data_IF_778930074847
#
_entry.id   IF_778930074847
#
_cell.length_a   1.000
_cell.length_b   1.000
_cell.length_c   1.000
_cell.angle_alpha   90.00
_cell.angle_beta   90.00
_cell.angle_gamma   90.00
#
_symmetry.space_group_name_H-M   'P 1'
#
loop_
_entity.id
_entity.type
_entity.pdbx_description
1 polymer ?
#
# COMPACT_ATOMS: atom_id res chain seq x y z
N UNK A 1 16.01 7.05 42.49
CA UNK A 1 16.65 6.31 42.18
C UNK A 1 16.02 5.07 40.92
N UNK A 2 15.41 5.82 39.45
CA UNK A 2 16.01 6.20 38.41
C UNK A 2 15.66 7.11 38.21
N UNK A 3 16.48 8.01 37.33
CA UNK A 3 16.13 9.48 36.47
C UNK A 3 14.85 9.68 36.27
N UNK A 4 14.35 11.31 36.71
CA UNK A 4 13.46 12.05 35.82
C UNK A 4 14.28 13.18 35.22
N UNK A 5 14.19 12.64 34.09
CA UNK A 5 14.87 13.39 32.67
C UNK A 5 13.96 13.51 31.23
N UNK A 6 12.93 13.51 31.27
CA UNK A 6 12.14 14.05 30.23
C UNK A 6 10.99 14.98 30.34
N UNK A 7 11.42 16.05 31.40
CA UNK A 7 10.18 17.02 31.17
C UNK A 7 10.31 17.83 30.17
N UNK A 8 8.89 18.41 29.97
CA UNK A 8 8.65 19.71 28.85
C UNK A 8 9.28 20.02 27.36
N UNK A 9 8.71 19.61 26.20
CA UNK A 9 8.83 20.06 25.51
C UNK A 9 7.77 20.57 25.03
N UNK A 10 6.83 21.93 24.94
CA UNK A 10 5.81 22.37 24.59
C UNK A 10 5.07 22.38 23.04
N UNK A 11 4.30 21.49 22.93
CA UNK A 11 3.71 21.53 21.63
C UNK A 11 4.00 23.19 20.95
N UNK A 12 4.53 23.49 20.25
CA UNK A 12 4.90 24.55 19.43
C UNK A 12 4.18 24.51 18.41
N UNK A 13 2.98 24.99 17.77
CA UNK A 13 2.43 25.06 16.61
C UNK A 13 2.99 25.62 15.65
N UNK A 14 3.94 24.79 15.02
CA UNK A 14 4.42 25.30 13.76
C UNK A 14 3.11 25.11 12.46
N UNK A 15 2.65 26.26 11.86
CA UNK A 15 1.81 26.22 10.87
C UNK A 15 2.93 27.05 10.01
N UNK A 16 3.01 26.03 9.29
CA UNK A 16 4.15 26.94 8.04
C UNK A 16 3.68 26.21 6.59
N UNK A 17 2.71 27.37 6.28
CA UNK A 17 2.10 27.16 5.15
C UNK A 17 2.88 27.73 4.48
N UNK A 18 4.83 27.31 4.33
CA UNK A 18 5.04 28.10 3.38
C UNK A 18 5.56 27.18 2.15
N UNK A 19 5.24 25.83 1.59
CA UNK A 19 5.71 24.73 0.23
C UNK A 19 4.48 24.41 -0.42
N UNK A 20 3.71 25.34 -0.87
CA UNK A 20 2.73 24.40 -1.86
C UNK A 20 3.18 25.66 -3.46
N UNK A 21 3.92 24.94 -4.27
CA UNK A 21 4.77 25.01 -5.09
C UNK A 21 3.23 25.88 -5.94
N UNK A 22 3.19 27.17 -6.74
CA UNK A 22 2.21 27.56 -7.42
C UNK A 22 2.31 27.31 -8.88
N UNK A 23 2.76 25.96 -9.12
CA UNK A 23 3.18 25.62 -10.40
C UNK A 23 2.17 24.49 -10.68
N UNK A 24 1.42 23.41 -9.53
CA UNK A 24 0.69 22.34 -9.42
C UNK A 24 -1.03 23.10 -10.09
N UNK A 25 -1.08 23.01 -11.36
CA UNK A 25 -2.28 23.38 -11.88
C UNK A 25 -3.31 22.58 -11.36
N UNK A 26 -3.85 22.53 -10.68
CA UNK A 26 -5.57 21.87 -10.44
C UNK A 26 -6.31 21.69 -11.99
N UNK A 27 -5.81 20.33 -12.53
CA UNK A 27 -6.41 20.03 -13.57
C UNK A 27 -8.32 19.26 -12.91
N UNK A 28 -8.92 19.84 -13.40
CA UNK A 28 -10.21 19.79 -13.29
C UNK A 28 -10.73 18.62 -14.29
N UNK A 29 -10.70 17.47 -14.07
CA UNK A 29 -11.06 16.05 -14.78
C UNK A 29 -12.75 16.32 -14.58
N UNK A 30 -13.54 17.27 -14.96
CA UNK A 30 -14.95 17.36 -14.64
C UNK A 30 -15.01 17.57 -16.44
N UNK A 31 -16.20 16.63 -16.83
CA UNK A 31 -16.97 16.57 -18.13
C UNK A 31 -16.31 15.40 -18.79
N UNK A 32 -17.65 14.53 -19.13
CA UNK A 32 -18.09 13.38 -20.39
C UNK A 32 -17.85 12.08 -19.97
N UNK A 33 -19.09 11.44 -19.74
CA UNK A 33 -20.29 11.15 -20.70
C UNK A 33 -21.49 11.14 -19.68
N UNK A 34 -21.94 11.76 -20.94
CA UNK A 34 -23.61 10.91 -20.72
C UNK A 34 -24.24 10.71 -22.31
N UNK A 35 -25.30 9.93 -22.12
CA UNK A 35 -25.70 8.82 -23.69
C UNK A 35 -25.11 7.59 -23.27
N UNK A 36 -25.58 6.18 -23.32
CA UNK A 36 -27.01 5.95 -23.85
C UNK A 36 -27.75 5.42 -22.91
N UNK A 37 -29.39 5.57 -22.41
CA UNK A 37 -30.38 4.67 -22.48
C UNK A 37 -30.88 3.70 -23.62
N UNK A 38 -30.82 2.34 -23.55
CA UNK A 38 -32.20 1.44 -24.08
C UNK A 38 -32.65 0.00 -23.38
N UNK A 39 -33.48 0.05 -23.07
CA UNK A 39 -34.53 -0.52 -22.05
C UNK A 39 -34.75 -2.22 -22.20
N UNK A 40 -34.77 -2.39 -21.41
CA UNK A 40 -35.63 -4.15 -20.56
C UNK A 40 -36.74 -4.90 -21.86
N UNK A 41 -36.38 -5.84 -21.67
CA UNK A 41 -37.01 -6.90 -22.35
C UNK A 41 -36.80 -8.50 -21.08
N UNK A 42 -37.50 -8.86 -20.54
CA UNK A 42 -37.85 -10.15 -20.15
C UNK A 42 -37.06 -11.36 -20.08
N UNK A 43 -37.27 -12.08 -18.74
CA UNK A 43 -36.84 -13.20 -18.22
C UNK A 43 -37.44 -14.64 -19.32
N UNK A 44 -36.31 -15.53 -19.03
CA UNK A 44 -37.02 -16.47 -19.19
C UNK A 44 -35.98 -17.97 -18.60
N UNK A 45 -36.34 -18.53 -17.66
CA UNK A 45 -35.84 -19.89 -17.27
C UNK A 45 -33.87 -20.68 -17.27
N UNK A 46 -33.61 -20.91 -16.27
CA UNK A 46 -32.86 -21.49 -15.80
C UNK A 46 -32.50 -22.87 -16.40
N UNK A 47 -31.51 -23.14 -16.44
CA UNK A 47 -31.10 -25.32 -16.66
C UNK A 47 -30.04 -25.11 -15.83
N UNK A 48 -29.54 -25.71 -14.78
CA UNK A 48 -28.24 -26.28 -14.04
C UNK A 48 -27.86 -27.28 -14.95
N UNK A 49 -26.26 -26.94 -14.86
CA UNK A 49 -25.59 -28.01 -14.81
C UNK A 49 -23.83 -27.59 -14.77
N UNK A 50 -23.10 -28.12 -13.64
CA UNK A 50 -21.88 -27.61 -13.16
C UNK A 50 -20.99 -28.84 -13.28
N UNK A 51 -19.59 -28.40 -13.70
CA UNK A 51 -18.42 -29.33 -15.00
C UNK A 51 -17.73 -29.58 -13.25
N UNK A 52 -16.99 -31.18 -13.63
CA UNK A 52 -15.17 -30.20 -13.38
C UNK A 52 -14.44 -31.48 -14.24
N UNK A 53 -13.16 -31.02 -14.11
CA UNK A 53 -11.96 -31.45 -14.59
C UNK A 53 -11.22 -32.68 -15.21
N UNK A 54 -9.85 -32.87 -15.77
CA UNK A 54 -8.78 -33.26 -15.76
C UNK A 54 -7.87 -32.78 -16.69
N UNK A 55 -6.50 -32.41 -16.61
CA UNK A 55 -5.29 -33.07 -16.47
C UNK A 55 -4.40 -32.63 -18.16
N UNK A 56 -3.59 -31.84 -17.87
CA UNK A 56 -1.93 -32.16 -17.96
C UNK A 56 -1.19 -32.84 -19.06
N UNK A 57 -0.62 -32.59 -19.79
CA UNK A 57 1.17 -32.84 -19.84
C UNK A 57 1.61 -32.59 -21.10
N UNK A 58 2.78 -31.50 -21.40
CA UNK A 58 4.13 -32.09 -22.18
C UNK A 58 4.58 -31.69 -23.40
N UNK A 59 5.27 -31.32 -23.56
CA UNK A 59 6.55 -31.89 -24.77
C UNK A 59 7.33 -30.65 -24.93
N UNK A 60 8.96 -31.27 -24.77
CA UNK A 60 9.94 -30.45 -24.76
C UNK A 60 10.82 -30.38 -26.21
N UNK A 61 11.39 -29.86 -26.82
CA UNK A 61 12.51 -30.55 -27.26
C UNK A 61 12.36 -30.09 -29.23
N UNK A 62 13.37 -30.02 -29.86
CA UNK A 62 14.96 -29.70 -29.87
C UNK A 62 15.75 -28.68 -30.75
N UNK A 63 17.34 -29.48 -31.01
CA UNK A 63 18.04 -28.58 -32.12
C UNK A 63 18.62 -27.30 -32.64
N UNK A 64 19.34 -27.16 -32.13
CA UNK A 64 20.74 -26.76 -32.60
C UNK A 64 21.32 -27.19 -34.23
N UNK A 65 22.15 -26.06 -34.53
CA UNK A 65 23.71 -26.05 -35.41
C UNK A 65 24.19 -24.71 -35.69
N UNK A 66 25.10 -24.55 -35.08
CA UNK A 66 26.49 -23.98 -35.93
C UNK A 66 26.05 -22.65 -37.31
N UNK A 67 27.28 -21.63 -37.17
CA UNK A 67 28.80 -22.01 -37.01
C UNK A 67 28.84 -20.30 -37.24
N UNK A 68 29.87 -20.09 -36.80
CA UNK A 68 31.67 -18.81 -37.32
C UNK A 68 31.05 -17.63 -37.55
N UNK A 69 31.77 -16.65 -37.58
CA UNK A 69 33.04 -16.29 -37.07
C UNK A 69 33.36 -14.80 -36.96
N UNK A 70 33.89 -14.05 -36.00
CA UNK A 70 35.10 -12.85 -36.44
C UNK A 70 34.55 -11.86 -36.56
N UNK A 71 34.68 -10.43 -35.92
CA UNK A 71 35.39 -10.10 -35.13
C UNK A 71 35.32 -8.65 -34.26
N UNK A 72 35.84 -8.64 -32.87
CA UNK A 72 36.59 -7.44 -32.39
C UNK A 72 35.58 -6.15 -31.77
N UNK A 73 35.66 -5.81 -30.73
CA UNK A 73 35.87 -4.28 -30.39
C UNK A 73 33.83 -3.84 -29.85
N UNK A 74 34.67 -4.03 -28.31
CA UNK A 74 34.45 -2.11 -27.33
C UNK A 74 33.40 -1.84 -27.02
N UNK A 75 32.36 -2.12 -26.39
CA UNK A 75 31.69 -1.49 -25.75
C UNK A 75 30.53 -2.62 -24.16
N UNK A 76 30.95 -2.47 -23.04
CA UNK A 76 30.34 -3.44 -22.44
C UNK A 76 28.76 -2.38 -21.97
N UNK A 77 27.87 -2.23 -22.37
CA UNK A 77 26.57 -1.66 -21.82
C UNK A 77 25.74 -3.45 -21.53
N UNK A 78 25.75 -3.29 -20.24
CA UNK A 78 25.02 -4.23 -19.27
C UNK A 78 23.31 -4.09 -19.81
N UNK A 79 22.46 -4.88 -20.55
CA UNK A 79 21.92 -5.12 -21.48
C UNK A 79 20.66 -5.33 -20.26
N UNK A 80 19.38 -4.28 -20.39
CA UNK A 80 18.16 -4.40 -19.45
C UNK A 80 17.25 -5.14 -20.30
N UNK A 81 17.17 -6.65 -20.00
CA UNK A 81 16.48 -8.03 -21.07
C UNK A 81 15.74 -8.81 -19.88
N UNK A 82 16.18 -8.64 -18.29
CA UNK A 82 15.25 -9.61 -17.04
C UNK A 82 14.11 -8.56 -16.48
N UNK A 83 13.54 -7.44 -16.77
CA UNK A 83 12.31 -6.65 -16.38
C UNK A 83 10.96 -6.64 -16.33
N UNK A 84 10.45 -7.60 -17.29
CA UNK A 84 8.83 -7.34 -17.48
C UNK A 84 8.00 -8.52 -16.68
N UNK A 85 8.84 -9.78 -16.43
CA UNK A 85 8.42 -11.11 -15.59
C UNK A 85 7.97 -10.73 -14.23
N UNK A 86 9.45 -9.94 -13.49
CA UNK A 86 9.51 -9.54 -12.38
C UNK A 86 7.99 -8.08 -11.67
N UNK A 87 7.74 -7.38 -12.86
CA UNK A 87 6.37 -6.57 -12.77
C UNK A 87 5.43 -7.45 -12.31
N UNK A 88 4.85 -7.92 -13.31
CA UNK A 88 3.61 -8.88 -13.58
C UNK A 88 3.81 -9.72 -12.01
N UNK A 89 4.37 -10.37 -12.01
CA UNK A 89 4.44 -11.15 -10.23
C UNK A 89 4.00 -9.96 -9.16
N UNK A 90 4.40 -9.09 -9.10
CA UNK A 90 4.84 -8.28 -8.41
C UNK A 90 2.96 -7.53 -8.01
N UNK A 91 2.47 -7.27 -9.12
CA UNK A 91 1.05 -7.10 -9.70
C UNK A 91 0.14 -8.25 -8.80
N UNK A 92 0.18 -9.21 -8.99
CA UNK A 92 -0.27 -10.21 -8.35
C UNK A 92 -0.26 -10.76 -7.11
N UNK A 93 0.74 -10.58 -6.66
CA UNK A 93 0.93 -10.38 -4.89
C UNK A 93 0.07 -9.62 -4.59
N UNK A 94 0.22 -8.20 -4.90
CA UNK A 94 -0.41 -7.04 -4.13
C UNK A 94 -2.12 -7.05 -4.53
N UNK A 95 -2.11 -7.70 -5.70
CA UNK A 95 -3.44 -7.96 -5.85
C UNK A 95 -4.25 -8.81 -4.94
N UNK A 96 -3.73 -10.00 -4.96
CA UNK A 96 -4.29 -11.10 -3.89
C UNK A 96 -4.10 -10.47 -2.44
N UNK A 97 -2.99 -9.62 -1.93
CA UNK A 97 -3.49 -9.57 -0.82
C UNK A 97 -4.57 -8.08 -0.71
N UNK A 98 -4.53 -6.98 -1.55
CA UNK A 98 -5.54 -6.54 -1.47
C UNK A 98 -7.00 -6.98 -1.47
N UNK A 99 -6.94 -8.27 -1.84
CA UNK A 99 -8.27 -8.90 -1.53
C UNK A 99 -8.39 -9.91 -0.65
N UNK A 100 -7.11 -9.93 0.04
CA UNK A 100 -7.46 -10.46 1.41
C UNK A 100 -8.12 -9.31 2.88
N UNK A 101 -7.23 -8.23 2.42
CA UNK A 101 -7.48 -7.40 3.56
C UNK A 101 -8.78 -6.92 3.06
N UNK A 102 -9.58 -6.56 2.10
CA UNK A 102 -10.92 -5.94 1.80
C UNK A 102 -11.89 -7.24 2.25
N UNK A 103 -11.48 -8.55 1.98
CA UNK A 103 -12.39 -9.64 2.54
C UNK A 103 -12.82 -9.43 4.11
N UNK A 104 -12.06 -9.62 4.88
CA UNK A 104 -12.10 -8.98 6.31
C UNK A 104 -12.47 -7.93 6.50
N UNK A 105 -12.56 -6.69 5.97
CA UNK A 105 -13.10 -5.34 6.19
C UNK A 105 -13.87 -5.63 6.10
N UNK A 106 -14.89 -6.19 4.77
CA UNK A 106 -15.95 -6.28 4.48
C UNK A 106 -17.25 -6.98 4.95
N UNK A 107 -16.37 -7.50 6.40
CA UNK A 107 -17.33 -7.82 7.62
C UNK A 107 -17.80 -6.66 8.36
N UNK A 108 -17.16 -5.78 8.58
CA UNK A 108 -17.39 -4.36 9.22
C UNK A 108 -18.00 -3.47 8.54
N UNK A 109 -17.84 -3.57 7.39
CA UNK A 109 -17.99 -2.39 6.38
C UNK A 109 -18.84 -2.68 5.86
N UNK A 110 -19.96 -1.57 5.43
CA UNK A 110 -21.02 -1.34 4.71
C UNK A 110 -20.04 -0.81 3.08
N UNK A 111 -20.57 -0.99 2.37
CA UNK A 111 -20.15 -0.78 0.63
C UNK A 111 -19.71 0.49 0.48
N UNK A 112 -18.61 1.07 0.44
CA UNK A 112 -18.27 2.28 0.28
C UNK A 112 -17.71 3.67 1.30
N UNK A 113 -17.75 2.97 2.16
CA UNK A 113 -17.04 3.76 3.46
C UNK A 113 -16.27 4.50 3.38
N UNK A 114 -14.66 3.40 2.81
CA UNK A 114 -13.49 4.25 2.60
C UNK A 114 -13.52 4.96 1.46
N UNK A 115 -12.97 6.20 1.53
CA UNK A 115 -12.81 7.37 0.35
C UNK A 115 -11.81 8.45 0.48
N UNK A 116 -10.72 8.22 1.88
CA UNK A 116 -9.71 8.46 1.59
C UNK A 116 -8.77 7.51 2.47
N UNK A 117 -7.46 6.95 1.26
CA UNK A 117 -6.66 6.02 2.29
C UNK A 117 -5.38 6.91 1.75
N UNK A 118 -4.45 6.04 2.98
CA UNK A 118 -3.09 6.57 3.01
C UNK A 118 -2.33 5.19 2.87
N UNK A 119 -1.37 5.10 2.04
CA UNK A 119 -0.25 4.19 2.12
C UNK A 119 1.02 4.66 2.58
N UNK A 120 1.42 4.40 4.11
CA UNK A 120 2.27 4.94 4.85
C UNK A 120 3.66 4.73 3.71
N UNK A 121 3.51 3.39 3.76
CA UNK A 121 4.94 3.06 2.57
C UNK A 121 4.62 2.44 1.57
N UNK A 122 4.68 2.90 0.22
CA UNK A 122 3.89 3.31 -1.02
C UNK A 122 5.04 2.17 -1.76
N UNK A 123 6.37 2.35 -1.55
CA UNK A 123 7.51 1.69 -2.13
C UNK A 123 7.53 2.07 -3.82
N UNK A 124 6.88 1.20 -4.78
CA UNK A 124 6.51 1.17 -6.01
C UNK A 124 5.09 1.82 -6.35
N UNK A 125 3.69 1.95 -5.40
CA UNK A 125 2.76 1.88 -5.67
C UNK A 125 2.10 0.93 -5.75
N UNK A 126 2.51 -0.59 -5.56
CA UNK A 126 1.77 -1.25 -5.42
C UNK A 126 -0.05 -1.85 -5.40
N UNK A 127 -0.26 -1.03 -4.12
CA UNK A 127 -0.98 -1.39 -3.10
C UNK A 127 -2.11 -0.15 -3.63
N UNK A 128 -1.69 1.25 -4.25
CA UNK A 128 -2.38 1.72 -5.06
C UNK A 128 -3.08 1.27 -6.19
N UNK A 129 -1.86 0.92 -6.81
CA UNK A 129 -2.41 0.10 -8.45
C UNK A 129 -3.39 -0.88 -8.25
N UNK A 130 -3.36 -1.73 -6.87
CA UNK A 130 -4.62 -2.73 -6.83
C UNK A 130 -5.94 -2.15 -6.34
N UNK A 131 -6.19 -0.79 -6.03
CA UNK A 131 -7.53 0.06 -5.60
C UNK A 131 -7.57 0.52 -6.66
N UNK A 132 -7.45 1.04 -7.80
CA UNK A 132 -7.40 1.46 -9.21
C UNK A 132 -8.94 1.03 -9.47
N UNK A 133 -9.70 0.26 -9.91
CA UNK A 133 -10.98 -0.13 -9.77
C UNK A 133 -12.12 0.16 -8.45
N UNK A 134 -12.00 0.56 -7.89
CA UNK A 134 -12.27 1.11 -6.40
C UNK A 134 -12.76 3.13 -6.52
N UNK A 135 -13.47 3.43 -5.97
CA UNK A 135 -14.18 4.72 -5.50
C UNK A 135 -13.24 5.28 -4.46
N UNK A 136 -11.91 4.74 -4.31
CA UNK A 136 -10.99 5.25 -2.91
C UNK A 136 -9.84 6.08 -3.61
N UNK A 137 -9.36 7.29 -3.13
CA UNK A 137 -8.13 7.86 -2.83
C UNK A 137 -7.15 7.49 -2.08
N UNK A 138 -6.02 7.26 -2.48
CA UNK A 138 -4.58 6.83 -2.33
C UNK A 138 -3.83 7.90 -1.91
N UNK A 139 -2.97 8.38 -0.83
CA UNK A 139 -2.03 8.69 -0.57
C UNK A 139 -0.91 7.98 -0.72
N UNK A 140 -0.48 7.78 -1.55
CA UNK A 140 1.23 7.44 -1.57
C UNK A 140 2.31 7.75 -0.46
N UNK A 141 2.40 7.58 0.42
CA UNK A 141 4.33 8.02 0.98
C UNK A 141 4.97 7.26 1.23
N UNK A 142 5.96 7.85 0.26
CA UNK A 142 7.50 6.92 0.49
C UNK A 142 8.35 7.48 1.17
N UNK A 143 9.33 6.51 1.86
CA UNK A 143 10.09 7.06 2.85
C UNK A 143 10.82 7.47 2.94
N UNK A 144 11.47 9.24 3.14
CA UNK A 144 13.08 9.68 2.87
C UNK A 144 13.89 9.10 2.20
N UNK A 145 14.23 7.69 2.77
CA UNK A 145 15.59 6.61 2.86
C UNK A 145 15.28 6.43 1.22
N UNK A 146 13.86 6.08 0.85
CA UNK A 146 13.73 5.71 -0.59
C UNK A 146 12.95 6.94 -1.36
N UNK A 147 13.49 7.88 -1.49
CA UNK A 147 12.93 9.46 -1.90
C UNK A 147 13.01 8.97 -3.66
N UNK A 148 13.60 8.51 -4.34
CA UNK A 148 13.71 8.26 -5.77
C UNK A 148 12.84 7.49 -6.43
N UNK A 149 11.69 6.30 -5.46
CA UNK A 149 11.23 5.64 -5.98
C UNK A 149 10.07 6.46 -6.27
N UNK A 150 9.93 7.87 -5.12
CA UNK A 150 8.48 8.64 -5.87
C UNK A 150 8.09 9.14 -7.43
N UNK A 151 9.26 9.39 -8.42
CA UNK A 151 9.77 9.61 -9.55
C UNK A 151 8.68 8.45 -10.38
N UNK A 152 8.57 7.16 -9.86
CA UNK A 152 7.75 6.27 -10.38
C UNK A 152 6.74 5.98 -10.35
N UNK A 153 6.19 6.47 -8.97
CA UNK A 153 5.00 6.67 -8.03
C UNK A 153 4.16 7.75 -9.46
N UNK A 154 4.88 8.92 -9.51
CA UNK A 154 3.80 9.72 -10.47
C UNK A 154 4.24 9.50 -12.87
N UNK A 155 5.31 8.66 -11.99
CA UNK A 155 5.34 8.17 -13.99
C UNK A 155 4.15 7.00 -13.94
N UNK A 156 3.19 6.66 -12.91
CA UNK A 156 1.98 5.65 -13.10
C UNK A 156 0.74 6.42 -12.86
N UNK A 157 0.56 7.52 -12.45
CA UNK A 157 -0.46 9.03 -12.61
C UNK A 157 -0.87 8.75 -11.25
N UNK A 158 -0.10 8.16 -10.02
CA UNK A 158 -0.68 8.58 -8.56
C UNK A 158 -0.14 9.34 -8.02
N UNK A 159 -1.20 9.86 -6.77
CA UNK A 159 -0.69 10.91 -6.02
C UNK A 159 0.24 10.56 -5.10
N UNK A 160 1.61 11.01 -4.32
CA UNK A 160 2.07 10.76 -3.39
C UNK A 160 3.24 11.54 -3.21
N UNK A 161 3.74 11.58 -1.80
CA UNK A 161 4.81 12.45 -1.19
C UNK A 161 5.83 11.70 -0.62
N UNK A 162 7.10 12.40 -0.46
CA UNK A 162 7.89 11.90 0.26
C UNK A 162 7.94 12.44 1.77
N UNK A 163 8.46 11.45 2.89
CA UNK A 163 7.91 11.99 4.22
C UNK A 163 8.93 10.98 5.04
N UNK A 164 9.57 12.05 6.66
CA UNK A 164 10.50 10.98 7.65
C UNK A 164 9.11 10.61 8.48
N UNK A 165 9.48 9.50 9.14
CA UNK A 165 8.01 8.87 10.06
C UNK A 165 8.42 8.86 11.07
N UNK A 166 10.24 9.51 11.24
CA UNK A 166 10.54 9.88 12.71
C UNK A 166 9.95 11.39 13.45
N UNK A 167 9.77 11.78 12.51
CA UNK A 167 8.54 13.03 12.02
C UNK A 167 7.29 13.24 12.18
N UNK A 168 6.48 14.09 12.49
CA UNK A 168 5.12 14.20 12.46
C UNK A 168 4.66 14.63 11.00
N UNK A 169 3.68 14.06 10.36
CA UNK A 169 3.00 13.98 9.05
C UNK A 169 2.40 15.45 9.20
N UNK A 170 2.75 16.05 8.18
CA UNK A 170 2.24 17.63 7.99
C UNK A 170 0.81 17.52 6.95
N UNK A 171 -0.41 16.95 8.05
CA UNK A 171 -1.80 16.58 7.10
C UNK A 171 -2.34 17.16 9.05
N UNK A 172 -3.70 17.48 8.55
CA UNK A 172 -4.91 17.68 9.17
C UNK A 172 -5.19 16.36 10.29
N UNK A 173 -5.47 16.06 11.60
CA UNK A 173 -5.74 14.97 11.99
C UNK A 173 -7.29 14.63 11.28
N UNK A 174 -7.58 13.56 11.74
CA UNK A 174 -8.89 12.63 11.39
C UNK A 174 -8.61 12.83 9.57
N UNK A 175 -7.68 12.39 9.00
CA UNK A 175 -8.12 12.96 7.33
C UNK A 175 -8.27 11.96 6.96
N UNK A 176 -7.50 10.46 7.15
CA UNK A 176 -7.69 9.78 6.52
C UNK A 176 -8.94 8.12 7.41
N UNK A 177 -9.68 7.30 6.35
CA UNK A 177 -10.21 6.86 6.70
C UNK A 177 -9.51 4.95 6.63
N UNK A 178 -8.71 5.21 6.40
CA UNK A 178 -7.65 3.98 6.20
C UNK A 178 -6.52 4.14 6.01
N UNK A 179 -5.74 3.80 6.88
CA UNK A 179 -4.00 3.47 6.97
C UNK A 179 -3.17 2.03 6.70
N UNK A 180 -2.54 2.38 5.68
CA UNK A 180 -2.10 0.90 5.04
C UNK A 180 -0.06 0.96 5.74
N UNK A 181 0.26 0.35 6.47
CA UNK A 181 1.37 0.41 6.68
C UNK A 181 2.45 -0.80 6.32
N UNK A 182 3.06 -1.09 5.83
CA UNK A 182 3.93 -2.30 4.81
C UNK A 182 5.43 -1.89 5.55
N UNK A 183 6.19 -3.03 6.65
CA UNK A 183 6.95 -3.02 6.89
C UNK A 183 7.69 -1.68 7.62
N UNK A 184 6.50 -0.86 7.89
CA UNK A 184 7.09 0.65 8.24
C UNK A 184 7.72 0.86 9.46
N UNK A 185 7.18 -0.14 10.54
CA UNK A 185 7.49 -0.34 11.88
C UNK A 185 9.00 -0.78 11.85
N UNK A 186 9.17 -1.60 10.78
CA UNK A 186 10.85 -2.55 11.57
C UNK A 186 11.99 -1.44 10.50
N UNK A 187 11.53 -0.23 9.61
CA UNK A 187 11.72 0.65 9.25
C UNK A 187 12.07 1.54 10.21
N UNK A 188 11.42 2.29 11.03
CA UNK A 188 11.93 3.43 11.95
C UNK A 188 12.74 2.81 13.11
N UNK A 189 12.52 1.51 13.42
CA UNK A 189 12.92 0.75 14.40
C UNK A 189 14.37 0.96 13.87
N UNK A 190 14.56 0.62 12.40
CA UNK A 190 16.10 0.52 12.28
C UNK A 190 17.09 2.18 12.30
N UNK A 191 16.23 3.35 12.28
CA UNK A 191 16.66 4.41 12.55
C UNK A 191 16.67 5.24 13.60
N UNK A 192 16.74 4.10 14.48
CA UNK A 192 16.57 4.66 15.99
C UNK A 192 15.43 5.34 16.50
N UNK A 193 14.18 5.73 15.74
CA UNK A 193 13.15 5.82 16.07
C UNK A 193 12.12 5.02 16.83
N UNK A 194 11.20 6.00 17.73
CA UNK A 194 10.26 5.87 18.88
C UNK A 194 9.19 4.57 17.64
N UNK A 195 8.48 3.77 18.18
CA UNK A 195 7.33 3.22 17.33
C UNK A 195 6.12 3.54 18.42
N UNK A 196 6.52 4.20 19.48
CA UNK A 196 5.17 4.93 20.37
C UNK A 196 4.75 6.15 19.48
N UNK A 197 5.92 6.82 19.01
CA UNK A 197 5.59 8.30 18.68
C UNK A 197 4.87 7.78 17.14
N UNK A 198 5.75 7.13 16.10
CA UNK A 198 4.69 6.61 15.28
C UNK A 198 3.43 6.15 15.37
N UNK A 199 3.05 5.53 16.32
CA UNK A 199 1.45 4.88 16.45
C UNK A 199 0.59 6.12 16.86
N UNK A 200 1.22 6.96 17.74
CA UNK A 200 0.56 8.27 18.45
C UNK A 200 -0.02 9.18 17.10
N UNK A 201 1.07 9.28 16.09
CA UNK A 201 0.35 10.08 14.78
C UNK A 201 -0.37 9.25 13.98
N UNK A 202 -0.04 8.06 13.68
CA UNK A 202 -1.23 7.24 13.17
C UNK A 202 -2.63 7.49 13.79
N UNK A 203 -2.27 7.49 14.92
CA UNK A 203 -3.72 8.08 15.81
C UNK A 203 -4.38 9.16 15.75
N UNK A 204 -3.40 9.72 15.46
CA UNK A 204 -3.68 11.75 14.85
C UNK A 204 -4.03 11.55 13.52
N UNK A 205 -4.01 11.21 12.74
CA UNK A 205 -4.23 11.23 11.01
C UNK A 205 -5.46 10.25 10.74
N UNK A 206 -5.42 9.00 11.39
CA UNK A 206 -6.45 8.20 11.50
C UNK A 206 -8.25 9.24 12.18
N UNK A 207 -9.39 8.73 11.35
CA UNK A 207 -10.55 9.06 11.33
C UNK A 207 -11.34 8.56 12.47
N UNK A 208 -12.19 9.03 13.64
CA UNK A 208 -12.96 7.84 14.12
C UNK A 208 -13.53 7.08 13.54
N UNK A 209 -13.43 5.81 14.09
CA UNK A 209 -13.82 4.66 12.95
C UNK A 209 -13.27 4.34 12.17
N UNK A 210 -11.77 4.76 12.15
CA UNK A 210 -11.02 4.80 10.76
C UNK A 210 -10.21 3.30 11.02
N UNK A 211 -9.77 2.31 10.35
CA UNK A 211 -8.90 1.46 9.81
C UNK A 211 -7.00 1.62 9.81
N UNK A 212 -6.60 0.36 10.36
CA UNK A 212 -5.44 0.56 10.00
C UNK A 212 -4.78 -1.06 9.90
N UNK A 213 -4.64 -0.92 8.83
CA UNK A 213 -3.46 -2.18 8.29
C UNK A 213 -1.93 -2.18 8.93
N UNK A 214 -1.65 -3.04 9.58
CA UNK A 214 0.07 -2.79 9.99
C UNK A 214 0.30 -4.12 9.75
N UNK A 215 1.43 -4.29 8.71
CA UNK A 215 1.93 -5.45 7.92
C UNK A 215 3.44 -5.71 8.14
N UNK A 216 3.41 -5.89 9.20
CA UNK A 216 5.16 -6.07 9.74
C UNK A 216 5.89 -7.95 9.78
N UNK A 217 7.01 -7.37 10.42
CA UNK A 217 7.52 -8.80 11.32
C UNK A 217 7.08 -9.06 12.58
N UNK A 218 7.57 -10.50 12.63
CA UNK A 218 6.28 -11.32 13.75
C UNK A 218 6.58 -10.29 15.28
N UNK A 219 7.61 -9.59 15.84
CA UNK A 219 7.95 -9.47 16.89
C UNK A 219 7.81 -7.76 17.13
N UNK A 220 8.03 -7.12 16.32
CA UNK A 220 7.36 -5.72 15.65
C UNK A 220 5.90 -5.86 16.20
N UNK A 221 5.28 -6.62 15.70
CA UNK A 221 3.44 -6.55 15.65
C UNK A 221 3.01 -7.44 16.65
N UNK A 222 4.01 -7.92 17.53
CA UNK A 222 3.99 -8.39 19.07
C UNK A 222 3.93 -7.18 20.01
N UNK A 223 5.28 -6.33 19.79
CA UNK A 223 5.39 -5.18 20.10
C UNK A 223 4.11 -4.04 20.34
N UNK A 224 4.23 -4.03 19.16
CA UNK A 224 2.90 -2.73 18.62
C UNK A 224 1.26 -2.91 19.37
N UNK A 225 1.01 -4.02 19.79
CA UNK A 225 -0.17 -5.39 20.34
C UNK A 225 0.01 -4.92 21.82
N UNK A 226 1.10 -4.81 21.99
CA UNK A 226 1.57 -4.57 23.84
C UNK A 226 0.33 -2.86 23.97
N UNK A 227 1.24 -2.08 22.97
CA UNK A 227 0.89 -0.70 23.16
C UNK A 227 -0.60 -0.40 22.48
N UNK A 228 -1.14 -1.25 21.71
CA UNK A 228 -2.63 -0.83 21.44
C UNK A 228 -3.80 -0.50 22.72
N UNK A 229 -3.65 -0.91 23.81
CA UNK A 229 -4.91 -0.25 25.01
C UNK A 229 -4.49 0.69 25.18
N UNK A 230 -3.26 1.28 25.60
CA UNK A 230 -3.42 2.62 25.80
C UNK A 230 -3.86 3.82 24.59
N UNK A 231 -4.23 3.84 23.60
CA UNK A 231 -4.63 4.04 22.31
C UNK A 231 -6.37 3.67 22.33
N UNK A 232 -6.96 3.07 23.47
CA UNK A 232 -8.12 2.22 23.42
C UNK A 232 -8.34 1.74 21.41
N UNK A 233 -7.62 1.00 21.12
CA UNK A 233 -7.35 0.16 19.38
C UNK A 233 -7.78 -1.05 20.09
N UNK A 234 -7.70 -1.81 21.27
CA UNK A 234 -8.20 -3.23 21.98
C UNK A 234 -9.62 -3.74 21.22
N UNK A 235 -10.42 -3.36 20.93
CA UNK A 235 -11.67 -3.58 21.00
C UNK A 235 -12.00 -4.25 19.15
N UNK A 236 -11.34 -3.58 18.23
CA UNK A 236 -11.09 -3.59 16.70
C UNK A 236 -10.34 -4.99 16.23
N UNK A 237 -9.34 -5.70 17.23
CA UNK A 237 -8.26 -6.15 16.37
C UNK A 237 -8.13 -7.47 15.56
N UNK A 238 -7.81 -7.84 14.31
CA UNK A 238 -7.38 -8.87 13.74
C UNK A 238 -6.17 -9.14 13.37
N UNK A 239 -5.56 -10.46 14.13
CA UNK A 239 -4.34 -10.60 13.46
C UNK A 239 -4.79 -12.15 12.21
N UNK A 240 -4.14 -11.84 10.90
CA UNK A 240 -4.00 -12.70 10.13
C UNK A 240 -2.40 -13.41 9.87
N UNK A 241 -2.42 -14.40 9.76
CA UNK A 241 -1.34 -14.92 8.80
C UNK A 241 -1.18 -14.67 7.35
N UNK A 242 -0.65 -14.63 6.70
CA UNK A 242 -0.26 -14.65 5.33
C UNK A 242 0.18 -15.52 5.27
N UNK A 243 -0.62 -16.28 3.83
CA UNK A 243 -0.53 -17.16 3.22
C UNK A 243 0.91 -17.55 2.10
N UNK A 244 1.68 -16.27 1.56
CA UNK A 244 3.09 -16.63 1.24
C UNK A 244 4.12 -16.02 1.59
N UNK A 245 3.61 -15.20 2.70
CA UNK A 245 5.11 -14.24 3.24
C UNK A 245 5.07 -14.73 5.21
N UNK A 246 5.77 -15.82 5.20
CA UNK A 246 5.44 -16.31 6.57
C UNK A 246 6.04 -15.50 7.77
N UNK A 247 7.43 -14.88 7.57
CA UNK A 247 8.06 -14.18 8.29
C UNK A 247 7.44 -12.56 9.08
N UNK A 248 6.02 -12.58 8.13
CA UNK A 248 4.90 -11.27 8.22
C UNK A 248 3.97 -11.50 8.85
N UNK A 249 3.43 -10.92 9.97
CA UNK A 249 1.87 -10.68 10.41
C UNK A 249 1.25 -9.35 9.92
N UNK A 250 0.32 -9.48 10.00
CA UNK A 250 -0.85 -8.83 9.22
C UNK A 250 -1.83 -7.96 10.56
N UNK A 251 -2.13 -7.52 10.71
CA UNK A 251 -2.77 -6.83 11.96
C UNK A 251 -3.32 -5.79 11.08
N UNK A 252 -4.77 -6.00 11.84
CA UNK A 252 -5.98 -5.04 11.18
C UNK A 252 -6.91 -4.47 12.54
N UNK A 253 -6.69 -3.23 12.55
CA UNK A 253 -7.55 -2.12 13.99
C UNK A 253 -8.65 -2.06 13.26
#
# INVERSE_FOLDING_TARGET
>A
MLNDASRNRPYHLAIDATVMDPTFRVIDIGAASKMEDEPSDDSVTVDDEEPPQKKQKEALSAAKKESSSEDEDDSSEESSDDEPTKVEEKKEIWHSRVIQYWKHLKFEIQKDSFRNVMDMSANLGGFAASLKKKNVWVMNVVPFTESGKLKIIYDRGLMGTTHDWCESFSTYPRTYDLLHAWLLFSEIEKQGCSLEDLLIEMDRILRPYGYAIIRDKVDVVTYIKKLLPALRWDDWTFEMRPKKDALTKIYII
#
